data_IF_298621054780
#
_entry.id   IF_298621054780
#
_cell.length_a   1.000
_cell.length_b   1.000
_cell.length_c   1.000
_cell.angle_alpha   90.00
_cell.angle_beta   90.00
_cell.angle_gamma   90.00
#
_symmetry.space_group_name_H-M   'P 1'
#
loop_
_entity.id
_entity.type
_entity.pdbx_description
1 polymer ?
#
# COMPACT_ATOMS: atom_id res chain seq x y z
N UNK A 1 3.99 3.05 6.28
CA UNK A 1 4.36 1.80 5.46
C UNK A 1 5.67 2.10 5.21
N UNK A 2 6.26 3.05 4.39
CA UNK A 2 8.14 3.73 4.48
C UNK A 2 8.55 3.82 5.62
N UNK A 3 8.02 3.94 6.66
CA UNK A 3 8.24 4.09 8.10
C UNK A 3 9.09 2.63 8.61
N UNK A 4 7.47 1.93 8.63
CA UNK A 4 7.78 0.39 9.36
C UNK A 4 8.73 -0.82 8.41
N UNK A 5 8.85 -0.74 6.76
CA UNK A 5 9.54 -1.67 6.18
C UNK A 5 10.90 -0.91 6.29
N UNK A 6 11.07 0.17 6.13
CA UNK A 6 12.49 0.68 7.00
C UNK A 6 13.14 0.31 8.15
N UNK A 7 11.84 0.36 9.19
CA UNK A 7 12.65 -0.18 10.66
C UNK A 7 12.50 -1.34 11.25
N UNK A 8 11.79 -2.27 9.77
CA UNK A 8 12.11 -3.90 9.51
C UNK A 8 13.34 -4.26 8.72
N UNK A 9 13.50 -3.71 7.91
CA UNK A 9 14.93 -3.99 7.29
C UNK A 9 16.13 -3.33 8.05
N UNK A 10 15.67 -2.55 8.41
CA UNK A 10 17.31 -1.83 9.42
C UNK A 10 17.49 -2.58 10.80
N UNK A 11 16.53 -3.33 11.25
CA UNK A 11 16.83 -4.22 12.24
C UNK A 11 18.50 -5.26 12.04
N UNK A 12 18.91 -5.00 12.97
CA UNK A 12 20.46 -5.34 13.10
C UNK A 12 21.25 -5.01 11.86
N UNK A 13 21.26 -3.52 11.18
CA UNK A 13 22.05 -3.30 10.45
C UNK A 13 23.23 -2.43 11.47
N UNK A 14 24.31 -2.60 10.99
CA UNK A 14 25.49 -1.77 11.30
C UNK A 14 25.60 0.00 10.85
N UNK A 15 26.14 0.43 11.35
CA UNK A 15 26.14 2.20 10.95
C UNK A 15 26.30 2.28 9.50
N UNK A 16 27.35 1.35 8.35
CA UNK A 16 27.88 0.85 7.12
C UNK A 16 26.60 0.71 6.54
N UNK A 17 26.08 -0.28 6.69
CA UNK A 17 25.52 -0.83 5.95
C UNK A 17 23.93 0.00 6.12
N UNK A 18 23.18 0.62 6.75
CA UNK A 18 22.23 1.66 6.77
C UNK A 18 22.81 3.19 6.51
N UNK A 19 23.99 3.21 5.89
CA UNK A 19 24.35 4.32 5.23
C UNK A 19 24.55 3.94 3.62
N UNK A 20 24.73 2.94 3.51
CA UNK A 20 24.78 2.09 2.01
C UNK A 20 22.95 2.32 1.50
N UNK A 21 22.14 1.99 2.71
CA UNK A 21 20.88 1.82 2.31
C UNK A 21 20.27 3.42 2.15
N UNK A 22 20.83 4.14 2.89
CA UNK A 22 20.06 5.61 2.44
C UNK A 22 21.18 5.94 1.27
N UNK A 23 22.07 5.66 0.76
CA UNK A 23 22.19 6.00 -0.58
C UNK A 23 21.67 5.24 -1.70
N UNK A 24 21.55 4.16 -1.59
CA UNK A 24 20.39 2.77 -2.50
C UNK A 24 18.91 4.16 -2.71
N UNK A 25 18.67 4.28 -1.40
CA UNK A 25 17.06 5.12 -1.39
C UNK A 25 17.44 6.32 -2.35
N UNK A 26 18.62 7.17 -2.12
CA UNK A 26 18.64 8.04 -2.73
C UNK A 26 18.89 8.27 -4.10
N UNK A 27 19.20 7.03 -4.71
CA UNK A 27 19.35 6.49 -6.19
C UNK A 27 17.77 6.27 -6.88
N UNK A 28 16.87 5.63 -6.03
CA UNK A 28 16.03 4.82 -6.09
C UNK A 28 15.13 6.24 -6.40
N UNK A 29 15.08 7.21 -5.22
CA UNK A 29 14.30 8.48 -5.07
C UNK A 29 14.36 9.62 -6.46
N UNK A 30 15.76 9.48 -6.56
CA UNK A 30 16.33 10.25 -8.15
C UNK A 30 15.64 9.73 -9.43
N UNK A 31 15.79 8.27 -9.52
CA UNK A 31 15.59 7.23 -10.78
C UNK A 31 13.43 7.50 -10.70
N UNK A 32 13.39 8.00 -9.42
CA UNK A 32 11.76 7.80 -10.17
C UNK A 32 10.69 9.08 -9.73
N UNK A 33 12.04 10.01 -9.27
CA UNK A 33 11.55 11.56 -10.06
C UNK A 33 12.29 11.95 -11.33
N UNK A 34 13.20 10.99 -11.95
CA UNK A 34 12.93 11.50 -12.82
C UNK A 34 12.48 10.87 -14.13
N UNK A 35 11.66 9.45 -13.97
CA UNK A 35 10.79 8.83 -14.44
C UNK A 35 9.76 9.94 -14.15
N UNK A 36 9.01 10.36 -13.38
CA UNK A 36 7.64 11.11 -13.28
C UNK A 36 8.32 12.10 -13.99
N UNK A 37 9.02 12.81 -14.54
CA UNK A 37 9.73 13.79 -15.78
C UNK A 37 9.65 13.55 -16.96
N UNK A 38 9.65 12.40 -17.65
CA UNK A 38 9.61 11.70 -18.41
C UNK A 38 8.30 11.58 -19.20
N UNK A 39 8.14 12.09 -20.23
CA UNK A 39 6.74 12.24 -21.16
C UNK A 39 6.41 10.73 -21.97
N UNK A 40 6.19 9.83 -20.91
CA UNK A 40 5.47 8.41 -21.25
C UNK A 40 4.47 8.52 -20.76
N UNK A 41 3.23 9.02 -21.61
CA UNK A 41 1.97 8.69 -21.10
C UNK A 41 1.09 7.83 -21.44
N UNK A 42 0.99 6.47 -20.16
CA UNK A 42 -0.07 5.29 -20.13
C UNK A 42 -0.34 5.27 -18.50
N UNK A 43 -1.55 6.19 -18.35
CA UNK A 43 -2.23 6.57 -17.45
C UNK A 43 -2.70 5.62 -16.59
N UNK A 44 -2.84 4.32 -16.83
CA UNK A 44 -2.78 3.67 -15.24
C UNK A 44 -1.50 3.41 -15.11
N UNK A 45 -0.11 3.40 -15.18
CA UNK A 45 1.29 4.17 -14.67
C UNK A 45 1.41 4.77 -14.03
N UNK A 46 0.89 6.06 -14.41
CA UNK A 46 1.27 7.39 -14.29
C UNK A 46 1.13 7.71 -12.53
N UNK A 47 -0.12 7.06 -11.92
CA UNK A 47 -0.29 7.46 -10.41
C UNK A 47 0.18 6.14 -9.54
N UNK A 48 0.70 5.16 -10.28
CA UNK A 48 1.81 3.98 -9.63
C UNK A 48 3.28 4.94 -9.65
N UNK A 49 3.51 5.47 -10.75
CA UNK A 49 4.77 6.50 -10.67
C UNK A 49 4.89 6.94 -9.25
N UNK A 50 3.86 8.42 -9.36
CA UNK A 50 3.94 9.40 -8.36
C UNK A 50 3.99 8.49 -7.62
N UNK A 51 2.83 7.89 -6.42
CA UNK A 51 3.02 7.08 -5.68
C UNK A 51 4.15 6.06 -5.20
N UNK A 52 4.69 6.02 -6.13
CA UNK A 52 6.28 5.44 -5.84
C UNK A 52 7.47 6.32 -5.73
N UNK A 53 7.57 7.26 -6.05
CA UNK A 53 8.35 7.92 -6.08
C UNK A 53 7.75 8.87 -4.30
N UNK A 54 7.15 8.91 -4.07
CA UNK A 54 6.45 9.45 -2.59
C UNK A 54 6.86 8.77 -1.57
N UNK A 55 6.77 7.36 -2.20
CA UNK A 55 7.00 5.93 -1.58
C UNK A 55 8.79 6.39 -0.94
N UNK A 56 9.38 6.31 -2.19
CA UNK A 56 10.50 6.43 -2.14
C UNK A 56 11.35 7.53 -1.46
N UNK A 57 10.88 8.97 -1.29
CA UNK A 57 10.94 10.16 -0.68
C UNK A 57 10.84 9.45 0.12
N UNK A 58 10.22 9.17 1.08
CA UNK A 58 9.37 8.66 2.29
C UNK A 58 10.91 7.51 3.04
N UNK A 59 11.24 6.74 2.24
CA UNK A 59 12.07 5.70 2.61
C UNK A 59 13.40 6.23 2.94
N UNK A 60 13.62 6.97 1.66
CA UNK A 60 14.81 7.89 1.83
C UNK A 60 15.09 8.50 3.12
N UNK A 61 14.03 9.63 3.52
CA UNK A 61 13.78 10.01 4.58
C UNK A 61 13.72 9.52 5.52
N UNK A 62 12.95 8.07 6.06
CA UNK A 62 13.14 7.44 7.28
C UNK A 62 15.16 6.61 7.27
N UNK A 63 15.42 6.37 6.05
CA UNK A 63 16.54 6.24 6.09
C UNK A 63 17.31 7.27 6.74
N UNK A 64 17.42 8.19 6.49
CA UNK A 64 18.42 9.51 6.83
C UNK A 64 18.28 9.81 8.27
N UNK A 65 16.73 9.46 8.97
CA UNK A 65 16.66 9.37 10.34
C UNK A 65 17.24 8.15 10.88
N UNK A 66 17.28 7.07 10.83
CA UNK A 66 17.72 6.07 11.37
C UNK A 66 18.92 6.28 11.45
N UNK A 67 19.97 6.88 10.46
CA UNK A 67 21.30 7.07 10.50
C UNK A 67 21.32 8.40 11.07
N UNK A 68 21.04 9.65 11.28
CA UNK A 68 21.14 10.06 11.82
C UNK A 68 20.49 10.22 13.62
N UNK A 69 20.13 9.28 13.94
CA UNK A 69 19.91 8.66 15.58
C UNK A 69 20.52 7.77 15.91
N UNK A 70 21.33 6.82 15.35
CA UNK A 70 22.40 5.98 15.29
C UNK A 70 23.58 6.35 15.76
N UNK A 71 24.05 7.56 14.73
CA UNK A 71 25.17 8.69 15.24
C UNK A 71 25.02 9.53 16.07
N UNK A 72 24.01 10.13 16.48
CA UNK A 72 23.86 10.76 17.53
C UNK A 72 23.40 10.22 19.07
N UNK A 73 23.46 8.46 19.04
CA UNK A 73 23.55 7.96 20.05
C UNK A 73 24.64 7.04 20.56
N UNK A 74 25.47 7.43 19.12
CA UNK A 74 26.93 6.23 19.40
C UNK A 74 26.32 4.73 19.06
N UNK A 75 25.47 4.48 18.14
CA UNK A 75 24.80 2.81 18.15
C UNK A 75 25.77 2.10 16.84
N UNK A 76 26.15 1.49 17.65
CA UNK A 76 26.82 0.15 16.62
C UNK A 76 26.02 -0.46 16.28
N UNK A 77 24.82 -0.28 16.40
CA UNK A 77 23.77 -1.65 15.54
C UNK A 77 22.55 -0.94 16.05
N UNK A 78 21.63 -1.30 14.63
CA UNK A 78 20.26 -0.53 14.59
C UNK A 78 19.05 -1.45 15.58
N UNK A 79 18.94 -1.32 16.66
CA UNK A 79 17.66 -1.94 17.16
C UNK A 79 16.48 -1.28 17.57
N UNK A 80 15.58 -1.36 16.99
CA UNK A 80 14.67 -0.99 16.49
C UNK A 80 13.58 -0.28 18.23
N UNK A 81 13.61 -1.40 19.20
CA UNK A 81 13.33 -1.00 20.65
C UNK A 81 13.82 -0.15 20.98
N UNK A 82 15.34 0.17 20.71
CA UNK A 82 15.93 1.45 20.93
C UNK A 82 15.50 2.94 20.41
N UNK A 83 14.60 2.65 19.44
CA UNK A 83 14.06 3.99 18.87
C UNK A 83 12.66 4.08 19.43
N UNK A 84 12.60 4.97 20.35
CA UNK A 84 11.79 5.21 20.96
C UNK A 84 10.04 6.16 19.91
N UNK A 85 11.02 6.44 18.99
CA UNK A 85 9.93 7.32 18.31
C UNK A 85 9.29 6.46 17.22
N UNK A 86 10.18 5.82 16.78
CA UNK A 86 10.05 4.53 15.58
C UNK A 86 8.62 3.05 16.71
N UNK A 87 9.26 3.32 17.98
CA UNK A 87 8.29 2.18 18.48
C UNK A 87 6.79 3.10 18.80
N UNK A 88 6.88 3.89 19.01
CA UNK A 88 5.32 4.90 19.26
C UNK A 88 4.56 5.03 17.84
N UNK A 89 5.32 5.27 16.88
CA UNK A 89 4.53 4.95 15.53
C UNK A 89 4.13 3.86 15.04
N UNK A 90 4.79 2.61 15.36
CA UNK A 90 4.71 1.73 15.56
C UNK A 90 3.05 0.73 15.91
N UNK A 91 3.47 1.15 17.09
CA UNK A 91 2.19 1.24 18.45
C UNK A 91 0.94 1.70 17.21
N UNK A 92 1.11 3.04 17.26
CA UNK A 92 -0.31 3.54 16.92
C UNK A 92 -0.89 2.84 15.33
N UNK A 93 0.11 2.51 15.02
CA UNK A 93 -0.33 1.81 13.64
C UNK A 93 -0.87 0.37 13.82
N UNK A 94 -0.52 -0.33 14.59
CA UNK A 94 -1.39 -1.34 14.84
C UNK A 94 -2.43 -1.26 15.85
N UNK A 95 -2.81 -0.51 16.52
CA UNK A 95 -4.01 0.10 17.61
C UNK A 95 -4.86 0.83 16.04
N UNK A 96 -4.81 1.67 14.92
CA UNK A 96 -5.63 1.33 13.50
C UNK A 96 -5.79 0.48 13.26
N UNK A 97 -5.01 -0.59 13.15
CA UNK A 97 -4.98 -1.67 12.08
C UNK A 97 -6.62 -2.40 13.24
N UNK A 98 -6.55 -2.82 14.17
CA UNK A 98 -6.90 -3.64 15.21
C UNK A 98 -8.46 -2.21 15.03
N UNK A 99 -8.46 -1.36 15.17
CA UNK A 99 -9.54 -0.88 15.14
C UNK A 99 -10.11 -0.90 14.25
N UNK A 100 -9.69 -0.80 12.58
CA UNK A 100 -10.04 -0.99 11.27
C UNK A 100 -10.71 -2.61 11.35
N UNK A 101 -10.79 -3.15 11.98
CA UNK A 101 -10.80 -4.65 11.80
C UNK A 101 -11.67 -5.32 13.16
N UNK A 102 -11.62 -4.44 14.37
CA UNK A 102 -12.71 -4.32 15.11
C UNK A 102 -14.14 -3.28 14.70
N UNK A 103 -13.96 -2.41 13.97
CA UNK A 103 -15.29 -1.68 13.26
C UNK A 103 -16.08 -2.69 12.22
N UNK A 104 -15.03 -3.46 11.27
CA UNK A 104 -15.56 -4.36 10.50
C UNK A 104 -16.45 -5.79 11.09
N UNK A 105 -15.77 -6.30 12.18
CA UNK A 105 -16.20 -7.19 12.90
C UNK A 105 -17.25 -6.93 13.40
N UNK A 106 -17.84 -5.77 13.85
CA UNK A 106 -19.13 -5.33 14.26
C UNK A 106 -20.04 -4.70 13.55
N UNK A 107 -19.74 -4.26 12.42
CA UNK A 107 -20.34 -3.78 11.07
C UNK A 107 -20.77 -5.30 10.25
N UNK A 108 -20.03 -6.24 10.00
CA UNK A 108 -20.43 -7.96 9.64
C UNK A 108 -21.71 -8.35 10.74
N UNK A 109 -21.44 -8.22 12.32
CA UNK A 109 -22.85 -8.80 12.69
C UNK A 109 -24.00 -8.24 13.32
N UNK A 110 -24.10 -7.00 12.81
CA UNK A 110 -25.06 -5.91 12.35
C UNK A 110 -25.55 -6.63 11.01
N UNK A 111 -24.75 -6.88 10.48
CA UNK A 111 -26.07 -7.25 8.99
C UNK A 111 -26.48 -8.71 9.17
N UNK A 112 -26.17 -9.39 9.93
CA UNK A 112 -26.64 -10.63 10.57
C UNK A 112 -27.94 -10.89 11.19
N UNK A 113 -28.96 -9.58 11.44
CA UNK A 113 -30.05 -9.41 12.39
C UNK A 113 -30.69 -8.60 11.48
N UNK A 114 -30.71 -8.39 9.59
CA UNK A 114 -31.66 -8.10 8.90
C UNK A 114 -32.02 -8.63 7.88
N UNK A 115 -32.48 -9.32 7.42
CA UNK A 115 -32.88 -9.40 5.82
C UNK A 115 -32.19 -11.10 5.03
N UNK A 116 -33.00 -11.61 4.36
CA UNK A 116 -33.30 -12.75 3.72
C UNK A 116 -32.72 -12.55 2.25
N UNK A 117 -31.44 -11.54 2.21
CA UNK A 117 -30.59 -11.39 1.37
C UNK A 117 -29.46 -11.69 0.97
N UNK A 118 -28.73 -12.50 0.10
CA UNK A 118 -28.03 -13.16 -0.41
C UNK A 118 -26.84 -12.01 -0.35
N UNK A 119 -25.96 -11.75 0.66
CA UNK A 119 -24.53 -10.60 1.07
C UNK A 119 -23.81 -11.40 0.30
N UNK A 120 -23.12 -11.20 -0.91
CA UNK A 120 -21.26 -11.79 -1.05
C UNK A 120 -20.18 -10.23 -0.41
N UNK A 121 -19.70 -11.11 0.17
CA UNK A 121 -18.36 -10.13 0.60
C UNK A 121 -17.32 -10.14 0.13
N UNK A 122 -16.35 -9.55 -0.53
CA UNK A 122 -15.09 -9.57 -1.52
C UNK A 122 -14.14 -8.52 -0.91
N UNK A 123 -13.06 -9.53 -0.43
CA UNK A 123 -11.63 -8.72 0.03
C UNK A 123 -10.65 -8.63 -1.40
N UNK A 124 -10.30 -7.03 -1.18
CA UNK A 124 -9.13 -6.71 -2.45
C UNK A 124 -8.34 -6.42 -1.59
N UNK A 125 -7.16 -6.81 -2.29
CA UNK A 125 -5.90 -6.03 -2.15
C UNK A 125 -6.05 -4.63 -1.67
N UNK A 126 -5.17 -3.89 -1.00
CA UNK A 126 -5.39 -2.26 -0.77
C UNK A 126 -5.15 -2.02 -2.48
N UNK A 127 -4.31 -2.43 -3.41
CA UNK A 127 -4.21 -2.27 -4.81
C UNK A 127 -5.41 -2.20 -5.68
N UNK A 128 -5.93 -3.45 -5.52
CA UNK A 128 -7.47 -3.40 -6.07
C UNK A 128 -8.35 -2.60 -5.91
N UNK A 129 -8.53 -2.33 -4.93
CA UNK A 129 -9.23 -1.59 -4.45
C UNK A 129 -9.06 0.07 -4.82
N UNK A 130 -7.93 0.52 -4.72
CA UNK A 130 -8.01 1.14 -5.11
C UNK A 130 -8.18 1.67 -6.84
N UNK A 131 -7.67 0.79 -7.47
CA UNK A 131 -7.97 0.80 -9.14
C UNK A 131 -9.26 0.49 -9.10
N UNK A 132 -10.67 -0.10 -8.46
CA UNK A 132 -11.85 -0.23 -8.62
C UNK A 132 -12.28 0.89 -8.33
N UNK A 133 -12.15 1.94 -6.94
CA UNK A 133 -12.63 3.17 -7.00
C UNK A 133 -11.80 4.09 -7.98
N UNK A 134 -11.13 4.10 -8.37
CA UNK A 134 -10.34 5.53 -9.48
C UNK A 134 -11.80 4.81 -10.78
N UNK A 135 -11.43 3.33 -11.09
CA UNK A 135 -12.90 2.99 -12.24
C UNK A 135 -14.00 3.30 -11.81
N UNK A 136 -14.37 3.14 -11.10
CA UNK A 136 -15.94 3.67 -10.37
C UNK A 136 -16.22 4.94 -10.67
N UNK A 137 -15.20 5.79 -9.94
CA UNK A 137 -15.08 7.23 -9.87
C UNK A 137 -15.14 7.98 -11.50
N UNK A 138 -14.72 6.93 -12.54
CA UNK A 138 -14.51 7.41 -13.69
C UNK A 138 -15.60 7.73 -14.90
N UNK A 139 -16.81 6.05 -14.27
CA UNK A 139 -17.44 5.72 -14.85
C UNK A 139 -18.73 6.33 -14.50
N UNK A 140 -18.46 7.12 -13.01
CA UNK A 140 -19.57 7.53 -12.28
C UNK A 140 -20.66 6.43 -12.13
N UNK A 141 -20.07 5.21 -11.14
CA UNK A 141 -20.66 4.25 -10.92
C UNK A 141 -20.26 4.01 -9.44
N UNK A 142 -20.56 3.59 -8.73
CA UNK A 142 -20.42 2.63 -7.56
C UNK A 142 -19.22 1.74 -7.33
N UNK A 143 -18.51 1.65 -7.06
CA UNK A 143 -17.50 -0.02 -6.66
C UNK A 143 -18.10 -1.39 -7.17
N UNK A 144 -19.41 -0.99 -6.44
CA UNK A 144 -20.40 -2.49 -6.31
C UNK A 144 -20.85 -2.93 -8.38
N UNK A 145 -21.29 -1.29 -7.99
CA UNK A 145 -22.02 -2.15 -9.62
C UNK A 145 -20.44 -2.20 -10.74
N UNK A 146 -19.32 -1.61 -10.69
CA UNK A 146 -18.01 -2.21 -11.36
C UNK A 146 -17.60 -3.74 -11.30
N UNK A 147 -18.09 -4.09 -9.71
CA UNK A 147 -17.53 -5.99 -9.52
C UNK A 147 -18.66 -6.37 -10.18
N UNK A 148 -20.31 -6.05 -10.38
CA UNK A 148 -21.23 -7.02 -11.08
C UNK A 148 -20.77 -7.27 -12.45
N UNK A 149 -20.09 -5.68 -13.29
CA UNK A 149 -19.93 -6.08 -14.54
C UNK A 149 -18.51 -6.79 -14.80
N UNK A 150 -17.95 -6.78 -13.85
CA UNK A 150 -16.66 -7.70 -13.88
C UNK A 150 -17.63 -9.06 -13.72
N UNK A 151 -18.50 -9.20 -13.03
CA UNK A 151 -18.77 -10.93 -13.02
C UNK A 151 -19.50 -11.28 -13.79
N UNK A 152 -20.06 -10.54 -14.68
CA UNK A 152 -21.29 -11.02 -15.43
C UNK A 152 -20.25 -11.18 -16.79
N UNK A 153 -18.98 -10.38 -16.83
CA UNK A 153 -17.71 -11.09 -17.83
C UNK A 153 -16.89 -11.87 -17.55
N UNK A 154 -17.08 -12.39 -16.19
CA UNK A 154 -15.95 -13.61 -16.43
C UNK A 154 -15.93 -14.80 -17.42
N UNK A 155 -14.48 -15.24 -17.74
CA UNK A 155 -15.23 -16.54 -18.72
C UNK A 155 -13.52 -17.61 -17.78
N UNK A 156 -14.47 -18.56 -17.88
CA UNK A 156 -13.38 -19.58 -16.87
C UNK A 156 -12.52 -20.27 -18.05
N UNK A 157 -11.79 -20.45 -18.09
CA UNK A 157 -11.02 -21.45 -19.27
C UNK A 157 -11.38 -22.91 -18.68
N UNK A 158 -10.81 -24.10 -19.31
CA UNK A 158 -10.79 -25.09 -19.54
C UNK A 158 -9.72 -25.73 -18.13
N UNK A 159 -8.80 -25.34 -17.96
CA UNK A 159 -7.75 -25.20 -16.88
C UNK A 159 -8.65 -24.46 -15.68
N UNK A 160 -9.76 -23.92 -15.45
CA UNK A 160 -10.20 -23.42 -14.23
C UNK A 160 -9.91 -21.88 -14.14
N UNK A 161 -9.02 -21.37 -14.95
CA UNK A 161 -8.46 -19.56 -15.01
C UNK A 161 -9.75 -19.04 -15.26
N UNK A 162 -9.61 -17.64 -14.01
CA UNK A 162 -11.31 -17.17 -14.41
C UNK A 162 -9.88 -16.19 -14.97
N UNK A 163 -11.12 -15.47 -15.73
CA UNK A 163 -10.33 -14.13 -16.82
C UNK A 163 -11.21 -13.48 -17.18
N UNK A 164 -11.50 -11.88 -16.93
CA UNK A 164 -12.65 -10.83 -18.07
C UNK A 164 -11.88 -10.56 -19.44
N UNK A 165 -12.25 -10.29 -20.61
CA UNK A 165 -12.07 -9.75 -21.64
C UNK A 165 -12.14 -8.21 -21.37
N UNK A 166 -10.90 -7.76 -21.69
CA UNK A 166 -11.04 -6.06 -21.85
C UNK A 166 -12.56 -5.18 -21.89
N UNK A 167 -13.35 -4.55 -21.78
CA UNK A 167 -14.27 -3.75 -21.10
C UNK A 167 -14.14 -2.29 -20.65
N UNK A 168 -14.90 -1.43 -21.34
CA UNK A 168 -15.44 -0.37 -20.45
C UNK A 168 -17.00 -0.31 -19.85
N UNK A 169 -16.60 -0.03 -18.08
CA UNK A 169 -17.95 0.09 -17.62
C UNK A 169 -18.42 1.47 -17.64
N UNK A 170 -20.10 0.64 -18.09
CA UNK A 170 -20.98 1.92 -17.96
C UNK A 170 -22.15 1.70 -17.16
N UNK A 171 -22.97 2.85 -17.67
CA UNK A 171 -24.64 3.05 -16.59
C UNK A 171 -25.53 2.00 -17.59
#
# INVERSE_FOLDING_TARGET
MARDEVRRQANGLDAAAVAEKVAEAAVRERETAERLRGNGSFYTFEMDRERLAFIWLAKHAEWRRVRDLMSALGWGVYEPEQDVQGSVWAREREERLAGALAAQSASGEQGREGVDELRAEVWLSAASSRLLRSVAYRAGLSPSQVLAQLAERVVVGEDGTVSVPPFTPSQ
#
